data_IF_051457843716
#
_entry.id   IF_051457843716
#
_cell.length_a   1.000
_cell.length_b   1.000
_cell.length_c   1.000
_cell.angle_alpha   90.00
_cell.angle_beta   90.00
_cell.angle_gamma   90.00
#
_symmetry.space_group_name_H-M   'P 1'
#
loop_
_entity.id
_entity.type
_entity.pdbx_description
1 polymer ?
#
# COMPACT_ATOMS: atom_id res chain seq x y z
N UNK A 1 40.09 27.76 12.03
CA UNK A 1 38.98 27.66 11.32
C UNK A 1 38.85 26.13 10.68
N UNK A 2 38.60 25.31 11.37
CA UNK A 2 37.87 23.85 10.85
C UNK A 2 36.75 24.12 10.57
N UNK A 3 36.41 24.45 9.22
CA UNK A 3 34.76 24.45 8.97
C UNK A 3 34.54 23.24 8.86
N UNK A 4 33.58 22.28 9.83
CA UNK A 4 33.25 20.98 9.55
C UNK A 4 32.45 20.87 9.09
N UNK A 5 32.67 20.48 7.38
CA UNK A 5 31.90 20.34 6.38
C UNK A 5 31.71 18.78 6.28
N UNK A 6 30.73 18.45 7.52
CA UNK A 6 30.31 17.17 7.84
C UNK A 6 28.33 17.44 8.30
N UNK A 7 27.82 18.27 7.43
CA UNK A 7 26.30 18.76 7.18
C UNK A 7 25.85 18.34 5.95
N UNK A 8 26.29 17.25 5.16
CA UNK A 8 25.80 16.89 4.53
C UNK A 8 25.33 15.34 4.07
N UNK A 9 25.79 14.33 5.56
CA UNK A 9 25.25 13.36 5.45
C UNK A 9 24.04 12.86 6.28
N UNK A 10 22.84 12.11 5.49
CA UNK A 10 21.78 11.43 5.75
C UNK A 10 20.69 12.14 5.19
N UNK A 11 20.00 11.92 3.89
CA UNK A 11 19.17 11.99 3.54
C UNK A 11 19.32 10.96 1.99
N UNK A 12 19.34 9.95 1.91
CA UNK A 12 18.88 9.06 1.34
C UNK A 12 17.67 8.47 1.67
N UNK A 13 16.43 8.68 2.20
CA UNK A 13 15.07 8.01 2.96
C UNK A 13 15.36 7.28 1.85
N UNK A 14 15.49 5.53 1.94
CA UNK A 14 15.16 4.34 0.96
C UNK A 14 13.26 4.53 0.89
N UNK A 15 12.90 5.42 -0.02
CA UNK A 15 10.94 5.11 -0.20
C UNK A 15 11.23 3.53 -0.64
N UNK A 16 11.36 3.00 0.23
CA UNK A 16 10.68 1.51 0.23
C UNK A 16 9.01 1.55 -0.03
N UNK A 17 9.13 1.39 -1.63
CA UNK A 17 7.84 1.28 -2.28
C UNK A 17 7.62 -0.27 -1.88
N UNK A 18 6.71 -0.15 -0.89
CA UNK A 18 5.49 -1.99 -0.45
C UNK A 18 4.58 -1.66 -1.69
N UNK A 19 4.91 -2.44 -2.35
CA UNK A 19 3.45 -3.15 -3.61
C UNK A 19 3.19 -4.24 -3.16
N UNK A 20 1.56 -4.58 -3.80
CA UNK A 20 0.86 -5.26 -3.47
C UNK A 20 0.10 -5.97 -4.82
N UNK A 21 0.43 -7.73 -5.05
CA UNK A 21 -0.36 -8.47 -5.95
C UNK A 21 -1.38 -8.75 -5.74
N UNK A 22 -2.31 -8.14 -6.76
CA UNK A 22 -4.13 -9.24 -6.63
C UNK A 22 -4.17 -9.25 -7.90
N UNK A 23 -4.10 -10.91 -7.99
CA UNK A 23 -3.73 -11.63 -9.58
C UNK A 23 -2.50 -10.63 -10.13
N UNK A 24 -2.93 -10.59 -11.20
CA UNK A 24 -2.06 -9.49 -12.33
C UNK A 24 -2.07 -8.57 -12.15
N UNK A 25 -2.73 -7.60 -10.94
CA UNK A 25 -2.79 -6.48 -10.79
C UNK A 25 -1.98 -5.83 -9.37
N UNK A 26 -1.03 -4.93 -9.78
CA UNK A 26 0.13 -4.08 -8.99
C UNK A 26 -0.47 -3.32 -8.35
N UNK A 27 -0.54 -2.83 -7.23
CA UNK A 27 -0.99 -1.35 -6.45
C UNK A 27 0.26 -1.00 -5.62
N UNK A 28 0.54 0.53 -6.29
CA UNK A 28 1.37 0.92 -5.14
C UNK A 28 1.47 1.50 -3.36
N UNK A 29 2.20 1.30 -2.77
CA UNK A 29 1.70 2.19 -1.31
C UNK A 29 0.57 3.31 -1.50
N UNK A 30 1.30 3.86 -2.71
CA UNK A 30 0.51 5.55 -2.82
C UNK A 30 -1.10 5.23 -3.40
N UNK A 31 -1.58 3.87 -4.09
CA UNK A 31 -2.74 4.01 -4.53
C UNK A 31 -3.67 3.35 -3.25
N UNK A 32 -3.09 2.13 -2.60
CA UNK A 32 -3.73 2.01 -1.34
C UNK A 32 -4.11 2.89 -0.22
N UNK A 33 -2.75 4.13 0.35
CA UNK A 33 -3.34 4.94 1.26
C UNK A 33 -4.46 5.94 -0.04
N UNK A 34 -4.25 6.32 -0.53
CA UNK A 34 -5.61 6.49 -1.35
C UNK A 34 -6.51 6.54 -0.85
N UNK A 35 -7.09 5.14 -1.40
CA UNK A 35 -8.26 3.99 -1.17
C UNK A 35 -8.60 4.28 0.34
N UNK A 36 -7.54 3.71 1.19
CA UNK A 36 -7.46 4.11 2.57
C UNK A 36 -7.80 5.37 3.34
N UNK A 37 -7.56 6.52 2.76
CA UNK A 37 -7.78 7.55 3.21
C UNK A 37 -8.93 7.96 2.85
N UNK A 38 -9.83 7.71 2.17
CA UNK A 38 -10.73 8.08 1.23
C UNK A 38 -12.40 7.03 2.21
N UNK A 39 -11.67 5.43 2.39
CA UNK A 39 -12.76 5.19 3.35
C UNK A 39 -12.52 5.42 4.38
N UNK A 40 -11.54 5.44 4.99
CA UNK A 40 -11.37 6.81 6.58
C UNK A 40 -12.61 7.99 6.12
N UNK A 41 -12.38 8.74 5.51
CA UNK A 41 -12.64 9.98 5.31
C UNK A 41 -14.68 9.87 5.30
N UNK A 42 -15.09 8.46 4.61
CA UNK A 42 -16.45 8.26 4.91
C UNK A 42 -17.18 7.43 5.66
N UNK A 43 -16.32 6.50 6.87
CA UNK A 43 -16.38 6.43 7.62
C UNK A 43 -16.95 7.06 8.72
N UNK A 44 -15.67 8.18 8.87
CA UNK A 44 -15.81 9.21 10.12
C UNK A 44 -17.22 9.78 9.89
N UNK A 45 -17.84 10.06 8.74
CA UNK A 45 -18.43 10.97 8.19
C UNK A 45 -20.07 10.14 8.11
N UNK A 46 -20.07 8.61 8.51
CA UNK A 46 -20.92 7.79 8.60
C UNK A 46 -21.96 7.51 7.20
N UNK A 47 -20.98 8.18 5.98
CA UNK A 47 -21.04 8.19 4.61
C UNK A 47 -20.63 6.60 3.71
N UNK A 48 -21.50 6.17 2.73
CA UNK A 48 -20.78 5.70 1.80
C UNK A 48 -21.75 5.84 0.48
N UNK A 49 -20.83 5.27 -0.63
CA UNK A 49 -20.91 5.41 -1.70
C UNK A 49 -20.86 4.32 -2.62
N UNK A 50 -21.75 4.40 -3.47
CA UNK A 50 -22.75 3.37 -4.77
C UNK A 50 -23.08 2.38 -4.36
N UNK A 51 -23.70 1.77 -4.90
CA UNK A 51 -25.42 0.67 -4.63
C UNK A 51 -24.49 -0.43 -4.08
N UNK A 52 -23.45 -0.81 -3.54
CA UNK A 52 -22.68 -1.51 -2.68
C UNK A 52 -22.61 -0.95 -0.95
N UNK A 53 -22.90 0.70 -1.43
CA UNK A 53 -22.96 1.37 -0.09
C UNK A 53 -21.16 1.15 0.56
N UNK A 54 -20.29 1.69 -0.21
CA UNK A 54 -18.74 1.29 0.14
C UNK A 54 -17.97 2.51 0.92
N UNK A 55 -17.66 2.62 2.23
CA UNK A 55 -16.86 1.62 2.85
C UNK A 55 -18.33 0.70 3.49
N UNK A 56 -17.99 -0.44 3.71
CA UNK A 56 -18.84 -0.96 4.32
C UNK A 56 -18.25 -2.24 5.34
N UNK A 57 -18.58 -3.04 6.53
CA UNK A 57 -18.52 -4.23 7.08
C UNK A 57 -17.85 -4.77 6.38
N UNK A 58 -16.61 -5.61 6.73
CA UNK A 58 -15.80 -6.64 6.39
C UNK A 58 -16.16 -7.92 7.64
N UNK A 59 -16.73 -8.73 7.46
CA UNK A 59 -16.96 -9.67 8.14
C UNK A 59 -15.85 -11.07 8.64
N UNK A 60 -14.85 -10.50 7.46
CA UNK A 60 -13.64 -12.06 7.33
C UNK A 60 -14.11 -13.18 7.33
N UNK A 61 -15.35 -13.40 6.82
CA UNK A 61 -15.58 -15.20 6.66
C UNK A 61 -14.79 -15.78 6.27
N UNK A 62 -13.90 -15.64 5.73
CA UNK A 62 -12.87 -16.90 4.83
C UNK A 62 -11.98 -16.73 5.68
N UNK A 63 -11.61 -16.19 6.81
CA UNK A 63 -10.58 -16.04 8.23
C UNK A 63 -9.22 -15.80 7.36
N UNK A 64 -8.96 -14.57 6.31
CA UNK A 64 -7.47 -14.12 5.92
C UNK A 64 -7.25 -13.16 7.31
N UNK A 65 -6.08 -13.42 7.09
CA UNK A 65 -5.09 -13.33 8.58
C UNK A 65 -4.62 -11.86 7.84
N UNK A 66 -5.34 -10.88 8.73
CA UNK A 66 -5.34 -9.24 8.57
C UNK A 66 -4.78 -8.75 10.00
N UNK A 67 -4.30 -7.76 9.44
CA UNK A 67 -3.67 -6.84 11.06
C UNK A 67 -4.58 -5.69 11.70
N UNK A 68 -4.22 -5.41 12.64
CA UNK A 68 -4.94 -4.80 13.88
C UNK A 68 -6.47 -5.42 14.24
N UNK A 69 -7.17 -4.81 14.98
CA UNK A 69 -8.45 -5.51 15.67
C UNK A 69 -9.43 -5.40 14.42
N UNK A 70 -10.71 -5.97 14.60
CA UNK A 70 -11.50 -5.59 14.22
C UNK A 70 -13.02 -4.61 14.57
N UNK A 71 -14.02 -3.58 14.68
CA UNK A 71 -14.30 -4.48 13.42
C UNK A 71 -13.18 -3.65 12.05
N UNK A 72 -13.53 -4.18 10.97
CA UNK A 72 -13.20 -4.32 9.36
C UNK A 72 -14.48 -3.29 8.54
N UNK A 73 -13.93 -2.74 7.30
CA UNK A 73 -14.33 -2.28 6.44
C UNK A 73 -13.51 -2.21 4.98
N UNK A 74 -14.28 -3.02 3.91
CA UNK A 74 -13.78 -2.97 3.04
C UNK A 74 -14.44 -1.92 2.05
N UNK A 75 -13.01 -1.22 1.03
CA UNK A 75 -13.79 -0.30 -0.23
C UNK A 75 -12.80 -0.45 -1.01
N UNK A 76 -13.05 -0.70 -2.46
CA UNK A 76 -12.52 -0.69 -3.36
C UNK A 76 -11.42 0.09 -3.69
N UNK A 77 -10.44 -0.57 -4.78
CA UNK A 77 -9.37 0.22 -4.95
C UNK A 77 -8.53 -0.30 -6.74
N UNK A 78 -8.45 0.82 -7.44
CA UNK A 78 -8.26 0.81 -8.67
C UNK A 78 -6.74 1.36 -9.43
N UNK A 79 -6.65 -0.09 -10.24
CA UNK A 79 -5.23 0.02 -10.85
C UNK A 79 -4.74 1.36 -11.45
N UNK A 80 -5.66 2.34 -12.05
CA UNK A 80 -5.69 3.52 -12.11
C UNK A 80 -5.18 4.53 -11.20
N UNK A 81 -5.30 4.39 -10.18
CA UNK A 81 -5.22 5.12 -9.12
C UNK A 81 -6.49 6.21 -8.86
N UNK A 82 -7.93 6.48 -8.96
CA UNK A 82 -9.05 7.07 -8.94
C UNK A 82 -9.39 6.05 -8.01
N UNK A 83 -9.98 7.02 -7.25
CA UNK A 83 -10.82 6.83 -6.06
C UNK A 83 -12.51 6.38 -6.34
N UNK A 84 -12.97 5.28 -5.54
CA UNK A 84 -14.04 4.57 -6.21
C UNK A 84 -15.54 5.82 -5.42
N UNK A 85 -16.04 6.22 -6.91
CA UNK A 85 -17.04 7.07 -6.80
C UNK A 85 -18.73 6.55 -6.76
N UNK A 86 -18.73 4.98 -6.81
CA UNK A 86 -19.79 4.66 -6.26
C UNK A 86 -20.35 3.89 -8.24
N UNK A 87 -19.42 3.50 -8.79
CA UNK A 87 -19.42 2.96 -10.24
C UNK A 87 -19.21 1.27 -9.98
N UNK A 88 -18.56 0.66 -10.95
CA UNK A 88 -18.48 -0.79 -10.74
C UNK A 88 -17.04 -0.88 -9.55
N UNK A 89 -17.30 -2.05 -8.86
CA UNK A 89 -16.14 -1.57 -7.59
C UNK A 89 -14.61 -2.25 -8.14
N UNK A 90 -14.79 -3.19 -9.61
CA UNK A 90 -14.23 -4.25 -9.75
C UNK A 90 -13.82 -5.17 -8.32
N UNK A 91 -12.49 -6.12 -8.86
CA UNK A 91 -12.62 -7.17 -7.51
C UNK A 91 -11.41 -6.45 -6.25
N UNK A 92 -11.12 -5.44 -6.63
CA UNK A 92 -9.58 -5.75 -5.65
C UNK A 92 -10.57 -4.61 -4.12
N UNK A 93 -9.74 -4.90 -3.30
CA UNK A 93 -10.18 -3.89 -1.79
C UNK A 93 -9.35 -3.91 -0.96
N UNK A 94 -9.04 -2.61 -0.49
CA UNK A 94 -8.59 -2.04 0.71
C UNK A 94 -9.17 -2.58 1.59
N UNK A 95 -8.95 -3.56 3.15
CA UNK A 95 -9.92 -3.63 4.41
C UNK A 95 -8.89 -2.35 4.96
N UNK A 96 -10.16 -1.99 6.22
CA UNK A 96 -9.36 -0.83 7.22
C UNK A 96 -9.85 -1.42 8.61
N UNK A 97 -9.17 -0.91 9.66
CA UNK A 97 -10.14 -0.62 10.91
C UNK A 97 -11.16 0.03 11.59
N UNK A 98 -11.70 0.50 12.18
CA UNK A 98 -12.66 1.47 12.60
C UNK A 98 -11.93 2.19 12.76
N UNK A 99 -10.36 2.80 13.51
CA UNK A 99 -9.40 3.11 13.46
C UNK A 99 -8.84 3.91 12.98
N UNK A 100 -9.23 3.72 11.06
CA UNK A 100 -8.62 3.90 9.67
C UNK A 100 -6.90 3.63 9.35
N UNK A 101 -6.48 2.48 10.37
CA UNK A 101 -5.52 1.18 9.79
C UNK A 101 -5.83 0.43 8.40
N UNK A 102 -4.92 0.45 7.54
CA UNK A 102 -4.62 -0.41 6.70
C UNK A 102 -4.69 -1.93 7.25
N UNK A 103 -5.67 -2.61 7.64
CA UNK A 103 -5.60 -4.19 7.80
C UNK A 103 -5.15 -5.33 7.08
N UNK A 104 -5.34 -4.62 5.77
CA UNK A 104 -4.93 -5.51 4.91
C UNK A 104 -5.36 -5.31 3.05
N UNK A 105 -4.97 -6.57 1.59
CA UNK A 105 -5.30 -5.76 0.58
C UNK A 105 -6.33 -6.96 0.17
N UNK A 106 -7.10 -7.42 -0.66
CA UNK A 106 -8.10 -8.36 -0.63
C UNK A 106 -8.07 -8.27 -2.25
N UNK A 107 -8.23 -9.61 -2.95
CA UNK A 107 -8.90 -9.44 -4.30
C UNK A 107 -9.91 -11.20 -4.24
N UNK A 108 -10.74 -10.52 -5.10
CA UNK A 108 -11.57 -11.79 -5.72
C UNK A 108 -11.11 -12.59 -6.70
N UNK A 109 -9.83 -11.92 -7.12
CA UNK A 109 -9.28 -12.88 -8.53
C UNK A 109 -8.44 -14.04 -8.04
N UNK A 110 -8.88 -15.05 -8.11
CA UNK A 110 -8.27 -16.46 -7.66
C UNK A 110 -8.93 -17.19 -6.40
N UNK A 111 -10.47 -16.78 -6.44
CA UNK A 111 -11.11 -17.36 -5.51
C UNK A 111 -11.60 -17.37 -5.87
N UNK A 112 -12.97 -18.48 -5.30
CA UNK A 112 -13.92 -19.37 -5.83
C UNK A 112 -15.51 -18.21 -5.57
N UNK A 113 -16.72 -18.38 -6.46
CA UNK A 113 -17.51 -17.32 -6.11
C UNK A 113 -17.50 -16.05 -5.87
N UNK A 114 -18.25 -15.55 -4.66
CA UNK A 114 -17.64 -14.23 -3.72
C UNK A 114 -16.75 -13.89 -3.37
N UNK A 115 -16.15 -15.30 -2.60
CA UNK A 115 -14.80 -15.30 -1.86
C UNK A 115 -14.04 -14.44 -1.95
N UNK A 116 -12.71 -13.90 -1.13
CA UNK A 116 -11.72 -13.03 -1.08
C UNK A 116 -10.39 -13.99 -1.27
N UNK A 117 -9.31 -13.92 -1.47
CA UNK A 117 -7.86 -14.50 -1.48
C UNK A 117 -6.98 -13.07 -1.00
N UNK A 118 -5.97 -12.90 -0.19
CA UNK A 118 -5.01 -12.15 0.04
C UNK A 118 -4.16 -11.62 -0.85
N UNK A 119 -4.05 -10.29 -1.38
CA UNK A 119 -3.09 -9.67 -2.06
C UNK A 119 -1.87 -10.03 -1.53
N UNK A 120 -0.89 -10.33 -2.13
CA UNK A 120 0.67 -10.63 -1.73
C UNK A 120 1.26 -9.46 -2.05
N UNK A 121 2.52 -9.06 -0.72
CA UNK A 121 3.53 -7.52 -1.40
C UNK A 121 4.34 -8.32 -2.05
N UNK A 122 4.76 -7.25 -2.97
CA UNK A 122 5.52 -7.38 -4.07
C UNK A 122 6.65 -7.01 -3.47
N UNK A 123 7.28 -7.79 -2.56
CA UNK A 123 8.84 -7.15 -2.26
C UNK A 123 9.87 -6.84 -3.63
N UNK A 124 9.98 -5.61 -3.77
CA UNK A 124 11.09 -5.17 -5.01
C UNK A 124 12.27 -5.63 -4.21
N UNK A 125 12.57 -6.94 -4.39
CA UNK A 125 14.06 -7.62 -3.68
C UNK A 125 15.06 -6.85 -3.77
N UNK A 126 15.08 -7.12 -2.60
CA UNK A 126 15.93 -6.85 -1.11
C UNK A 126 17.66 -6.25 -2.75
N UNK A 127 17.69 -5.48 -2.94
CA UNK A 127 18.59 -4.64 -2.96
C UNK A 127 19.88 -4.82 -1.87
N UNK A 128 20.04 -6.25 -2.20
CA UNK A 128 21.55 -6.50 -1.60
C UNK A 128 22.14 -5.43 -0.73
N UNK A 129 22.82 -5.58 0.08
CA UNK A 129 23.27 -4.11 0.96
C UNK A 129 24.50 -3.98 -0.07
N UNK A 130 25.43 -4.90 -0.44
CA UNK A 130 26.47 -4.65 -1.15
C UNK A 130 25.97 -4.06 -2.68
N UNK A 131 25.00 -4.35 -3.46
CA UNK A 131 25.20 -3.08 -4.53
C UNK A 131 24.84 -1.80 -4.17
N UNK A 132 24.21 -1.57 -3.42
CA UNK A 132 23.70 -0.32 -2.62
C UNK A 132 25.33 0.52 -2.35
N UNK A 133 26.65 -0.65 -1.79
CA UNK A 133 27.56 0.29 -1.63
C UNK A 133 28.39 0.80 -2.57
N UNK A 134 28.15 -0.73 -3.35
CA UNK A 134 29.64 -0.55 -5.17
C UNK A 134 28.88 0.31 -5.63
N UNK A 135 27.59 0.78 -5.93
CA UNK A 135 27.27 2.57 -6.33
C UNK A 135 27.89 3.31 -5.41
N UNK A 136 27.72 3.38 -4.20
CA UNK A 136 28.10 4.53 -3.64
C UNK A 136 29.84 5.05 -3.58
N UNK A 137 30.70 4.10 -3.99
CA UNK A 137 31.85 4.01 -3.85
C UNK A 137 32.61 4.75 -5.10
N UNK A 138 31.89 4.09 -6.30
CA UNK A 138 32.30 4.84 -7.49
C UNK A 138 31.95 6.11 -8.17
N UNK A 139 31.04 6.62 -7.51
CA UNK A 139 30.85 8.41 -7.30
C UNK A 139 31.61 8.88 -5.98
N UNK A 140 31.75 8.75 -5.11
CA UNK A 140 33.37 8.98 -4.12
C UNK A 140 34.23 8.97 -4.91
N UNK A 141 34.88 7.85 -5.76
CA UNK A 141 36.23 7.66 -6.51
C UNK A 141 36.24 9.13 -7.04
N UNK A 142 35.26 9.61 -8.10
CA UNK A 142 35.26 10.60 -8.99
C UNK A 142 35.30 11.97 -8.15
N UNK A 143 35.35 12.57 -7.36
CA UNK A 143 35.19 13.17 -5.89
C UNK A 143 36.72 13.55 -5.77
N UNK A 144 37.57 12.28 -5.73
CA UNK A 144 38.94 12.33 -4.94
C UNK A 144 40.00 12.98 -5.68
N UNK A 145 39.49 12.52 -7.45
CA UNK A 145 40.66 12.71 -8.18
C UNK A 145 40.16 13.87 -9.23
N UNK A 146 39.27 14.86 -8.28
CA UNK A 146 38.98 15.94 -9.57
C UNK A 146 38.98 16.65 -8.91
#
# INVERSE_FOLDING_TARGET
MRLSFTFFLSLIALAVCDTFSCGDTVYSSKKLTTATGEACSLLKKGRSVGRNKYPHEYRNLEKIKLTGSGPYYEFPVFANGEVYDGGSPGPDRVIITKDCKQAGVITHKGASGNSFVTCSPTSVGTLNSQSVFALCFAMMLHAVFA
#
